data_IF_865302051166
#
_entry.id   IF_865302051166
#
_cell.length_a   1.000
_cell.length_b   1.000
_cell.length_c   1.000
_cell.angle_alpha   90.00
_cell.angle_beta   90.00
_cell.angle_gamma   90.00
#
_symmetry.space_group_name_H-M   'P 1'
#
loop_
_entity.id
_entity.type
_entity.pdbx_description
1 polymer ?
#
# COMPACT_ATOMS: atom_id res chain seq x y z
N UNK A 1 31.12 -8.19 -2.01
CA UNK A 1 29.96 -8.71 -3.04
C UNK A 1 30.60 -9.55 -3.92
N UNK A 2 29.90 -11.00 -3.71
CA UNK A 2 30.14 -11.87 -5.43
C UNK A 2 28.89 -12.28 -5.88
N UNK A 3 29.34 -11.82 -7.46
CA UNK A 3 27.81 -11.96 -8.33
C UNK A 3 27.86 -13.45 -9.19
N UNK A 4 26.94 -13.49 -9.82
CA UNK A 4 27.28 -14.65 -10.78
C UNK A 4 27.58 -13.69 -11.80
N UNK A 5 28.16 -14.63 -12.93
CA UNK A 5 28.58 -14.09 -14.24
C UNK A 5 26.99 -14.09 -15.04
N UNK A 6 27.02 -13.03 -15.90
CA UNK A 6 25.53 -12.19 -16.44
C UNK A 6 24.93 -14.20 -17.68
N UNK A 7 26.31 -14.67 -18.20
CA UNK A 7 25.82 -15.35 -19.04
C UNK A 7 25.38 -17.01 -18.15
N UNK A 8 25.69 -17.17 -16.79
CA UNK A 8 24.70 -18.11 -16.05
C UNK A 8 23.79 -18.01 -15.23
N UNK A 9 23.04 -16.44 -15.49
CA UNK A 9 22.30 -15.79 -15.03
C UNK A 9 21.61 -16.06 -16.22
N UNK A 10 21.31 -16.05 -17.58
CA UNK A 10 21.31 -15.90 -18.69
C UNK A 10 20.70 -17.45 -19.14
N UNK A 11 21.61 -18.30 -18.33
CA UNK A 11 21.54 -19.89 -18.93
C UNK A 11 20.29 -19.92 -17.90
N UNK A 12 20.28 -19.75 -16.84
CA UNK A 12 19.11 -19.63 -15.32
C UNK A 12 17.76 -19.50 -16.06
N UNK A 13 18.00 -17.99 -16.39
CA UNK A 13 16.40 -17.60 -16.51
C UNK A 13 16.03 -18.46 -18.05
N UNK A 14 16.88 -18.79 -19.07
CA UNK A 14 16.29 -19.86 -20.22
C UNK A 14 15.69 -21.07 -19.69
N UNK A 15 16.38 -21.48 -18.67
CA UNK A 15 15.94 -23.19 -18.37
C UNK A 15 14.52 -22.73 -17.26
N UNK A 16 14.54 -21.59 -16.37
CA UNK A 16 13.53 -21.21 -16.05
C UNK A 16 12.35 -20.59 -16.63
N UNK A 17 12.29 -20.09 -18.26
CA UNK A 17 11.51 -19.89 -19.03
C UNK A 17 11.15 -21.20 -19.97
N UNK A 18 11.70 -21.91 -19.96
CA UNK A 18 11.66 -23.21 -20.87
C UNK A 18 10.75 -24.29 -20.50
N UNK A 19 10.98 -24.10 -19.04
CA UNK A 19 9.79 -25.06 -17.90
C UNK A 19 8.67 -24.31 -17.38
N UNK A 20 8.27 -23.14 -18.71
CA UNK A 20 7.04 -22.81 -18.35
C UNK A 20 6.81 -22.29 -17.11
N UNK A 21 7.75 -21.63 -16.30
CA UNK A 21 7.55 -20.92 -14.81
C UNK A 21 7.26 -19.48 -15.38
N UNK A 22 6.04 -18.92 -15.01
CA UNK A 22 5.56 -17.40 -15.01
C UNK A 22 6.29 -16.32 -14.56
N UNK A 23 6.47 -16.48 -13.26
CA UNK A 23 6.80 -15.44 -12.26
C UNK A 23 8.31 -15.79 -11.63
N UNK A 24 8.74 -14.56 -11.68
CA UNK A 24 10.40 -15.06 -11.28
C UNK A 24 10.49 -14.30 -9.99
N UNK A 25 10.97 -14.67 -8.54
CA UNK A 25 11.77 -14.10 -7.48
C UNK A 25 13.21 -14.26 -7.26
N UNK A 26 13.94 -13.52 -7.93
CA UNK A 26 15.14 -13.40 -7.56
C UNK A 26 15.83 -13.21 -6.02
N UNK A 27 16.05 -14.14 -5.12
CA UNK A 27 17.12 -14.35 -4.07
C UNK A 27 17.91 -13.32 -3.89
N UNK A 28 18.39 -12.16 -4.63
CA UNK A 28 19.56 -11.60 -4.27
C UNK A 28 18.46 -10.31 -3.18
N UNK A 29 19.63 -9.59 -1.89
CA UNK A 29 19.58 -8.82 -1.28
C UNK A 29 19.62 -7.38 -1.76
N UNK A 30 20.21 -6.61 -2.78
CA UNK A 30 20.91 -5.76 -3.14
C UNK A 30 20.75 -6.03 -4.78
N UNK A 31 19.84 -6.08 -5.27
CA UNK A 31 19.73 -6.28 -7.33
C UNK A 31 19.83 -4.89 -7.04
N UNK A 32 20.90 -3.83 -8.48
CA UNK A 32 20.71 -2.96 -8.66
C UNK A 32 21.92 -2.42 -7.88
N UNK A 33 22.87 -3.24 -7.14
CA UNK A 33 24.28 -2.65 -6.18
C UNK A 33 25.19 -2.91 -7.47
N UNK A 34 25.56 -3.73 -8.56
CA UNK A 34 26.35 -4.04 -8.61
C UNK A 34 26.09 -3.23 -10.72
N UNK A 35 27.17 -3.14 -11.11
CA UNK A 35 27.17 -3.17 -12.81
C UNK A 35 26.91 -3.77 -13.84
N UNK A 36 27.04 -5.36 -12.98
CA UNK A 36 26.47 -6.50 -13.92
C UNK A 36 25.08 -6.60 -14.13
N UNK A 37 24.56 -6.32 -13.23
CA UNK A 37 22.96 -6.29 -12.55
C UNK A 37 21.89 -5.49 -13.70
N UNK A 38 22.99 -4.33 -14.39
CA UNK A 38 22.14 -3.72 -15.69
C UNK A 38 21.81 -4.91 -16.91
N UNK A 39 23.14 -5.55 -16.98
CA UNK A 39 23.06 -6.13 -18.66
C UNK A 39 22.20 -7.58 -17.87
N UNK A 40 22.42 -8.29 -16.48
CA UNK A 40 21.24 -9.58 -16.56
C UNK A 40 19.76 -8.83 -16.73
N UNK A 41 19.39 -7.56 -16.06
CA UNK A 41 18.06 -6.97 -16.45
C UNK A 41 17.94 -6.53 -18.07
N UNK A 42 18.55 -6.91 -18.81
CA UNK A 42 18.98 -6.47 -20.13
C UNK A 42 18.89 -7.80 -21.28
N UNK A 43 19.49 -8.73 -20.31
CA UNK A 43 19.14 -9.91 -21.02
C UNK A 43 18.09 -10.54 -20.22
N UNK A 44 17.15 -10.39 -19.51
CA UNK A 44 16.06 -10.89 -18.64
C UNK A 44 15.18 -9.91 -19.74
N UNK A 45 14.93 -9.11 -20.09
CA UNK A 45 14.03 -8.10 -21.21
C UNK A 45 14.09 -9.23 -22.79
N UNK A 46 14.82 -8.95 -23.12
CA UNK A 46 15.57 -10.12 -24.27
C UNK A 46 14.70 -11.46 -24.20
N UNK A 47 14.92 -12.36 -23.37
CA UNK A 47 14.14 -13.70 -22.90
C UNK A 47 12.57 -13.12 -22.80
N UNK A 48 12.31 -12.36 -22.05
CA UNK A 48 10.59 -11.58 -22.31
C UNK A 48 9.93 -11.41 -23.57
N UNK A 49 10.87 -10.92 -24.53
CA UNK A 49 10.57 -10.14 -25.56
C UNK A 49 10.66 -11.06 -26.68
N UNK A 50 11.53 -12.17 -26.59
CA UNK A 50 11.55 -13.37 -27.29
C UNK A 50 10.33 -14.32 -27.24
N UNK A 51 10.17 -14.72 -25.99
CA UNK A 51 9.34 -15.90 -25.30
C UNK A 51 8.02 -15.22 -24.87
N UNK A 52 7.56 -14.24 -24.66
CA UNK A 52 6.57 -13.81 -23.69
C UNK A 52 7.05 -14.00 -22.15
N UNK A 53 7.68 -14.64 -21.77
CA UNK A 53 8.13 -15.04 -19.88
C UNK A 53 9.63 -14.36 -19.80
N UNK A 54 9.78 -14.44 -18.60
CA UNK A 54 8.82 -14.40 -17.69
C UNK A 54 7.33 -13.68 -17.66
N UNK A 55 6.21 -13.42 -16.90
CA UNK A 55 5.04 -12.88 -16.56
C UNK A 55 5.70 -11.56 -15.70
N UNK A 56 5.87 -11.65 -14.64
CA UNK A 56 6.67 -10.55 -13.30
C UNK A 56 8.45 -11.02 -12.88
N UNK A 57 8.87 -10.14 -12.76
CA UNK A 57 10.18 -10.34 -11.98
C UNK A 57 10.44 -9.15 -10.96
N UNK A 58 10.30 -10.51 -9.69
CA UNK A 58 10.68 -9.45 -8.22
C UNK A 58 12.25 -9.96 -7.42
N UNK A 59 12.44 -8.90 -6.58
CA UNK A 59 13.77 -8.87 -6.23
C UNK A 59 13.58 -8.08 -5.17
N UNK A 60 14.92 -8.18 -4.20
CA UNK A 60 14.99 -7.25 -2.95
C UNK A 60 15.73 -6.14 -3.71
N UNK A 61 15.80 -5.06 -3.67
CA UNK A 61 16.60 -3.88 -4.73
C UNK A 61 17.57 -3.10 -3.32
N UNK A 62 18.67 -2.49 -4.08
CA UNK A 62 19.59 -1.74 -3.52
C UNK A 62 18.94 -0.76 -2.50
N UNK A 63 19.30 -0.82 -1.37
CA UNK A 63 18.96 0.63 -0.27
C UNK A 63 19.28 1.91 -0.60
N UNK A 64 20.17 1.86 -1.38
CA UNK A 64 20.91 3.56 -2.31
C UNK A 64 20.30 3.04 -3.63
N UNK A 65 19.81 4.23 -4.29
CA UNK A 65 19.12 4.27 -5.51
C UNK A 65 20.26 5.22 -6.18
N UNK A 66 20.00 5.27 -7.17
CA UNK A 66 21.27 5.84 -7.91
C UNK A 66 20.61 5.54 -9.71
N UNK A 67 21.31 6.25 -10.21
CA UNK A 67 21.01 6.00 -11.90
C UNK A 67 20.67 4.83 -12.62
N UNK A 68 22.26 3.76 -11.74
CA UNK A 68 21.64 2.22 -12.37
C UNK A 68 20.54 1.41 -11.73
N UNK A 69 19.99 1.58 -10.32
CA UNK A 69 18.73 1.39 -10.10
C UNK A 69 17.76 1.94 -11.00
N UNK A 70 18.05 3.26 -11.34
CA UNK A 70 16.74 4.03 -11.92
C UNK A 70 16.69 3.10 -13.59
N UNK A 71 17.40 3.17 -14.38
CA UNK A 71 18.14 2.16 -15.67
C UNK A 71 17.23 1.24 -15.85
N UNK A 72 17.85 0.38 -14.38
CA UNK A 72 16.91 -1.05 -14.30
C UNK A 72 15.29 -0.84 -14.12
N UNK A 73 14.88 -0.30 -12.99
CA UNK A 73 13.75 0.01 -13.00
C UNK A 73 13.04 -0.15 -14.06
N UNK A 74 13.23 1.51 -14.59
CA UNK A 74 12.69 1.51 -16.45
C UNK A 74 12.63 0.61 -17.17
N UNK A 75 13.33 -0.01 -17.37
CA UNK A 75 13.99 -0.86 -18.42
C UNK A 75 13.19 -2.18 -17.53
N UNK A 76 13.15 -2.42 -17.02
CA UNK A 76 12.15 -3.49 -16.31
C UNK A 76 10.45 -3.04 -16.12
N UNK A 77 10.20 -2.26 -15.96
CA UNK A 77 9.14 -1.63 -15.80
C UNK A 77 7.81 -1.54 -17.50
N UNK A 78 8.89 -0.83 -18.83
CA UNK A 78 8.84 -0.75 -20.10
C UNK A 78 8.45 -2.09 -20.75
N UNK A 79 9.36 -3.16 -20.00
CA UNK A 79 9.22 -4.46 -19.84
C UNK A 79 7.85 -5.18 -19.92
N UNK A 80 6.77 -4.72 -19.01
CA UNK A 80 5.66 -5.09 -18.49
C UNK A 80 6.36 -6.31 -17.26
N UNK A 81 7.71 -6.52 -16.80
CA UNK A 81 8.19 -7.19 -16.10
C UNK A 81 8.11 -7.10 -14.15
N UNK A 82 8.14 -5.42 -14.47
CA UNK A 82 8.26 -5.55 -12.75
C UNK A 82 6.58 -4.74 -12.04
N UNK A 83 6.63 -5.77 -11.11
CA UNK A 83 5.28 -5.99 -10.48
C UNK A 83 5.32 -4.83 -9.14
N UNK A 84 6.18 -4.49 -8.71
CA UNK A 84 6.90 -3.76 -7.79
C UNK A 84 8.29 -3.08 -7.30
N UNK A 85 8.57 -1.52 -7.22
CA UNK A 85 9.79 -0.86 -6.89
C UNK A 85 9.59 -0.71 -5.61
N UNK A 86 10.48 -0.87 -4.79
CA UNK A 86 10.40 -1.16 -3.00
C UNK A 86 11.27 0.08 -2.50
N UNK A 87 11.33 0.97 -1.88
CA UNK A 87 11.99 1.61 -1.25
C UNK A 87 12.17 1.48 0.37
N UNK A 88 13.02 0.75 0.68
CA UNK A 88 12.91 0.07 2.17
C UNK A 88 13.22 1.16 3.25
N UNK A 89 12.39 2.08 3.51
CA UNK A 89 12.90 3.41 4.30
C UNK A 89 12.64 2.92 5.86
N UNK A 90 12.03 2.09 5.96
CA UNK A 90 11.70 1.49 7.34
C UNK A 90 11.55 2.12 8.76
N UNK A 91 11.21 3.60 9.01
CA UNK A 91 11.40 4.33 9.72
C UNK A 91 11.88 5.81 9.31
N UNK A 92 11.72 7.17 9.30
CA UNK A 92 12.49 8.00 9.53
C UNK A 92 12.75 8.68 10.92
N UNK A 93 11.95 8.08 11.72
CA UNK A 93 12.75 8.70 13.30
C UNK A 93 14.12 8.23 13.56
N UNK A 94 14.89 9.34 13.96
CA UNK A 94 16.43 9.70 13.83
C UNK A 94 17.00 8.46 14.86
N UNK A 95 16.43 8.63 16.10
CA UNK A 95 16.83 7.36 17.05
C UNK A 95 16.61 6.06 16.58
N UNK A 96 15.57 5.73 15.91
CA UNK A 96 15.52 4.59 15.42
C UNK A 96 16.34 4.27 14.45
N UNK A 97 16.56 4.90 13.34
CA UNK A 97 17.69 4.68 12.38
C UNK A 97 18.97 4.73 13.22
N UNK A 98 19.07 5.61 14.32
CA UNK A 98 20.57 5.38 15.26
C UNK A 98 21.00 3.96 15.50
N UNK A 99 19.49 3.23 16.27
CA UNK A 99 19.72 2.08 16.99
C UNK A 99 19.80 0.70 16.19
N UNK A 100 18.88 0.57 14.99
CA UNK A 100 19.23 0.17 13.94
C UNK A 100 20.46 0.02 13.10
N UNK A 101 20.83 0.67 13.56
CA UNK A 101 22.28 0.97 12.67
C UNK A 101 22.53 1.19 11.06
N UNK A 102 21.11 2.57 11.00
CA UNK A 102 20.69 2.32 9.54
C UNK A 102 21.49 3.83 9.36
N UNK A 103 21.44 4.05 7.98
CA UNK A 103 21.59 5.54 7.33
C UNK A 103 20.20 4.88 5.91
N UNK A 104 19.16 6.16 6.11
CA UNK A 104 18.34 6.08 5.19
C UNK A 104 18.92 7.15 4.09
N UNK A 105 18.41 7.14 2.78
CA UNK A 105 18.84 8.09 1.74
C UNK A 105 17.74 9.33 2.72
N UNK A 106 18.32 10.59 1.96
CA UNK A 106 17.98 12.00 2.71
C UNK A 106 16.84 12.50 2.00
N UNK A 107 15.80 13.17 2.72
CA UNK A 107 14.33 12.98 2.04
C UNK A 107 14.40 13.97 0.78
N UNK A 108 15.50 14.65 0.67
CA UNK A 108 15.69 15.25 -1.04
C UNK A 108 16.16 14.88 -2.17
N UNK A 109 16.35 12.99 -1.57
CA UNK A 109 16.60 12.29 -2.40
C UNK A 109 15.51 11.92 -2.90
N UNK A 110 15.01 10.98 -2.31
CA UNK A 110 14.06 9.76 -2.39
C UNK A 110 12.73 10.34 -2.55
N UNK A 111 12.50 11.22 -2.46
CA UNK A 111 10.87 12.38 -2.65
C UNK A 111 11.26 12.69 -4.04
N UNK A 112 12.03 12.94 -4.62
CA UNK A 112 12.03 13.89 -6.18
C UNK A 112 12.01 12.04 -7.50
N UNK A 113 12.72 11.04 -6.51
CA UNK A 113 13.14 9.90 -7.28
C UNK A 113 10.88 9.22 -7.19
N UNK A 114 10.58 9.51 -5.98
CA UNK A 114 9.65 8.41 -5.83
C UNK A 114 8.13 9.45 -6.62
N UNK A 115 8.55 10.42 -6.70
CA UNK A 115 7.29 11.68 -7.22
C UNK A 115 7.53 11.42 -8.98
N UNK A 116 8.73 11.36 -9.53
CA UNK A 116 9.47 10.86 -10.70
C UNK A 116 8.48 9.24 -11.20
N UNK A 117 9.14 8.21 -10.52
CA UNK A 117 8.71 6.99 -10.81
C UNK A 117 7.44 7.10 -10.97
N UNK A 118 6.47 7.39 -9.47
CA UNK A 118 4.66 7.71 -9.80
C UNK A 118 4.58 8.43 -10.94
N UNK A 119 4.62 9.35 -11.86
CA UNK A 119 4.53 10.30 -12.91
C UNK A 119 4.52 9.06 -14.31
N UNK A 120 5.67 8.63 -13.86
CA UNK A 120 6.18 7.51 -14.74
C UNK A 120 5.17 5.93 -15.11
N UNK A 121 4.52 5.81 -14.00
CA UNK A 121 3.61 4.92 -13.66
C UNK A 121 4.23 3.86 -13.15
N UNK A 122 5.41 3.97 -12.76
CA UNK A 122 5.98 3.00 -12.01
C UNK A 122 5.43 2.60 -10.67
N UNK A 123 4.90 1.58 -10.72
CA UNK A 123 4.66 0.95 -9.42
C UNK A 123 5.91 1.07 -8.27
N UNK A 124 5.60 2.29 -7.82
CA UNK A 124 6.71 2.34 -6.71
C UNK A 124 6.06 2.44 -5.54
N UNK A 125 6.77 1.97 -4.45
CA UNK A 125 6.26 1.85 -2.87
C UNK A 125 7.55 2.09 -1.94
N UNK A 126 7.06 2.63 -0.59
CA UNK A 126 7.99 1.99 0.30
C UNK A 126 7.99 1.55 1.70
N UNK A 127 8.70 1.16 2.31
CA UNK A 127 8.67 -0.09 2.88
C UNK A 127 8.69 0.54 4.63
N UNK A 128 7.86 0.63 6.00
CA UNK A 128 7.69 1.00 7.17
C UNK A 128 7.92 -0.04 8.16
N UNK A 129 8.26 0.56 9.39
CA UNK A 129 8.43 -1.02 10.41
C UNK A 129 7.79 -0.10 11.14
N UNK A 130 6.90 -0.87 12.00
CA UNK A 130 6.03 -0.29 13.44
C UNK A 130 6.76 -0.46 14.42
N UNK A 131 6.83 -0.51 15.64
CA UNK A 131 7.48 -0.76 16.77
C UNK A 131 9.10 -1.50 16.62
N UNK A 132 9.72 -0.70 16.28
CA UNK A 132 11.52 -0.29 16.22
C UNK A 132 11.75 0.23 16.80
N UNK A 133 12.52 0.24 18.53
CA UNK A 133 12.89 0.55 19.30
C UNK A 133 13.41 2.03 18.60
N UNK A 134 13.41 3.08 19.67
CA UNK A 134 13.57 4.44 19.33
C UNK A 134 13.03 5.38 18.73
N UNK A 135 11.50 4.19 18.14
CA UNK A 135 10.63 5.38 17.28
C UNK A 135 9.09 5.23 18.62
N UNK A 136 7.86 6.11 18.00
CA UNK A 136 6.52 5.94 18.94
C UNK A 136 5.71 6.54 18.19
N UNK A 137 4.48 6.13 18.36
CA UNK A 137 3.32 6.35 18.03
C UNK A 137 3.22 8.06 16.91
N UNK A 138 3.50 8.97 17.35
CA UNK A 138 3.17 10.29 17.06
C UNK A 138 4.41 10.53 15.78
N UNK A 139 5.54 10.19 16.44
CA UNK A 139 6.27 10.07 15.03
C UNK A 139 6.32 9.43 14.07
N UNK A 140 5.74 8.11 14.65
CA UNK A 140 5.18 7.38 13.12
C UNK A 140 4.16 7.68 12.33
N UNK A 141 2.67 8.16 13.20
CA UNK A 141 1.83 8.79 12.38
C UNK A 141 1.98 9.72 11.25
N UNK A 142 3.33 10.82 12.10
CA UNK A 142 3.89 12.08 11.20
C UNK A 142 4.83 11.56 10.01
N UNK A 143 5.21 10.80 10.31
CA UNK A 143 6.29 10.00 9.13
C UNK A 143 5.15 9.24 7.88
N UNK A 144 4.20 8.62 8.18
CA UNK A 144 3.11 7.92 7.68
C UNK A 144 2.40 9.11 6.70
N UNK A 145 1.94 10.41 7.74
CA UNK A 145 1.31 11.44 6.52
C UNK A 145 1.74 12.08 6.05
N UNK A 146 2.91 12.26 5.85
CA UNK A 146 4.41 12.67 5.09
C UNK A 146 4.62 11.99 4.10
N UNK A 147 5.01 10.34 3.86
CA UNK A 147 5.30 9.57 3.02
C UNK A 147 4.08 9.78 2.11
N UNK A 148 2.68 9.64 2.72
CA UNK A 148 1.04 9.36 1.91
C UNK A 148 1.69 10.56 0.96
N UNK A 149 1.93 11.70 1.19
CA UNK A 149 2.21 12.39 -0.37
C UNK A 149 3.30 12.71 -0.79
N UNK A 150 4.09 11.29 -1.02
CA UNK A 150 5.46 11.18 -1.71
C UNK A 150 5.48 9.85 -2.54
N UNK A 151 5.10 9.19 -1.57
CA UNK A 151 4.50 7.62 -2.28
C UNK A 151 2.98 6.77 -2.57
N UNK A 152 2.68 6.03 -3.82
CA UNK A 152 1.40 5.68 -3.76
C UNK A 152 1.56 4.43 -3.50
N UNK A 153 2.01 4.05 -3.16
CA UNK A 153 1.74 2.97 -2.19
C UNK A 153 2.97 2.44 -1.08
N UNK A 154 2.41 2.39 0.11
CA UNK A 154 3.33 2.31 1.79
C UNK A 154 3.05 1.08 1.70
N UNK A 155 3.73 -0.01 1.98
CA UNK A 155 3.47 -1.43 3.51
C UNK A 155 4.15 -1.02 4.38
N UNK A 156 3.27 -1.51 5.66
CA UNK A 156 3.75 -1.13 6.95
C UNK A 156 3.34 -2.65 7.61
N UNK A 157 5.08 -2.94 8.12
CA UNK A 157 5.08 -4.21 8.81
C UNK A 157 5.31 -3.92 10.38
N UNK A 158 4.39 -5.02 11.27
CA UNK A 158 4.88 -5.49 12.49
C UNK A 158 6.44 -5.55 12.70
N UNK A 159 7.49 -5.05 13.92
CA UNK A 159 8.23 -5.76 13.72
C UNK A 159 8.32 -6.64 14.41
N UNK A 160 8.93 -7.54 14.18
CA UNK A 160 8.86 -9.45 14.53
C UNK A 160 10.13 -9.20 14.94
N UNK A 161 10.67 -9.42 16.35
CA UNK A 161 11.64 -9.89 17.05
C UNK A 161 12.02 -11.18 16.91
N UNK A 162 13.69 -11.24 15.85
CA UNK A 162 13.92 -12.56 15.37
C UNK A 162 15.06 -13.21 16.33
N UNK A 163 14.80 -14.55 16.86
CA UNK A 163 16.32 -14.89 17.75
C UNK A 163 17.52 -14.34 16.91
N UNK A 164 18.45 -14.53 17.63
CA UNK A 164 19.97 -14.18 17.19
C UNK A 164 19.96 -13.05 16.70
N UNK A 165 19.28 -11.97 16.60
CA UNK A 165 19.39 -10.81 16.13
C UNK A 165 20.00 -9.89 17.66
N UNK A 166 20.50 -8.73 17.69
CA UNK A 166 20.92 -7.93 18.25
C UNK A 166 20.01 -6.94 19.52
N UNK A 167 18.86 -7.03 18.93
CA UNK A 167 17.54 -6.26 19.73
C UNK A 167 16.86 -7.47 20.81
N UNK A 168 16.99 -8.82 20.05
CA UNK A 168 16.48 -10.19 20.70
C UNK A 168 17.81 -10.34 21.77
N UNK A 169 19.05 -9.67 22.08
CA UNK A 169 20.06 -10.00 22.77
C UNK A 169 20.17 -9.06 23.68
N UNK A 170 19.34 -8.26 23.11
CA UNK A 170 19.25 -6.95 24.42
C UNK A 170 18.23 -6.46 24.73
N UNK A 171 16.94 -7.43 25.13
CA UNK A 171 15.56 -7.39 24.76
C UNK A 171 15.36 -7.06 26.45
N UNK A 172 16.18 -7.31 27.52
CA UNK A 172 15.86 -6.15 28.82
C UNK A 172 16.53 -4.76 29.00
N UNK A 173 17.25 -4.83 28.12
CA UNK A 173 18.30 -3.45 27.99
C UNK A 173 17.32 -2.54 27.30
N UNK A 174 16.35 -3.06 26.23
CA UNK A 174 15.75 -2.08 25.43
C UNK A 174 14.14 -2.00 26.11
N UNK A 175 13.90 -2.82 27.02
CA UNK A 175 13.01 -3.13 28.24
C UNK A 175 11.71 -3.60 26.43
N UNK A 176 11.91 -4.51 26.11
CA UNK A 176 11.14 -5.25 24.86
C UNK A 176 10.34 -5.78 25.32
N UNK A 177 8.63 -5.90 25.20
CA UNK A 177 7.58 -6.25 25.31
C UNK A 177 7.16 -6.96 24.03
N UNK A 178 6.89 -8.01 24.26
CA UNK A 178 6.33 -8.42 22.85
C UNK A 178 4.91 -9.47 23.05
N UNK A 179 4.48 -9.62 21.76
CA UNK A 179 3.02 -10.50 22.34
C UNK A 179 3.43 -11.98 21.01
N UNK A 180 3.31 -13.19 21.04
CA UNK A 180 3.56 -14.07 19.59
C UNK A 180 2.48 -13.43 18.37
N UNK A 181 3.45 -14.35 18.12
CA UNK A 181 2.69 -14.35 16.49
C UNK A 181 2.31 -15.15 16.04
N UNK A 182 0.71 -15.63 15.68
CA UNK A 182 -0.02 -16.39 15.16
C UNK A 182 1.10 -16.64 13.61
N UNK A 183 1.55 -17.91 13.43
CA UNK A 183 2.26 -17.38 11.78
C UNK A 183 2.77 -18.51 10.93
N UNK A 184 3.64 -18.05 10.53
CA UNK A 184 4.78 -18.69 9.26
C UNK A 184 5.18 -20.21 9.97
N UNK A 185 3.46 -21.27 10.02
CA UNK A 185 4.44 -22.26 9.80
C UNK A 185 4.93 -22.85 11.79
N UNK A 186 5.92 -23.27 11.78
CA UNK A 186 6.63 -23.99 13.26
C UNK A 186 7.49 -22.33 13.45
N UNK A 187 7.37 -21.52 13.06
CA UNK A 187 8.34 -20.57 13.05
C UNK A 187 7.86 -19.57 14.34
N UNK A 188 8.72 -19.54 15.44
CA UNK A 188 8.09 -18.65 16.30
C UNK A 188 8.96 -17.03 16.46
N UNK A 189 7.52 -16.23 15.93
CA UNK A 189 7.93 -15.23 15.81
C UNK A 189 7.03 -14.21 17.50
N UNK A 190 7.71 -13.38 17.36
CA UNK A 190 7.43 -12.10 18.51
C UNK A 190 7.35 -10.34 18.00
N UNK A 191 5.90 -10.20 17.94
CA UNK A 191 5.39 -8.77 17.44
C UNK A 191 5.80 -8.04 18.78
N UNK A 192 7.06 -6.83 18.73
CA UNK A 192 7.23 -6.14 19.50
C UNK A 192 6.23 -5.06 19.71
N UNK A 193 5.45 -5.06 20.64
CA UNK A 193 4.67 -4.52 21.46
C UNK A 193 4.49 -3.33 22.68
N UNK A 194 5.77 -3.43 23.23
CA UNK A 194 6.44 -2.43 23.67
C UNK A 194 7.80 -2.20 23.98
N UNK A 195 8.58 -0.98 24.33
CA UNK A 195 10.03 -0.78 24.43
C UNK A 195 10.26 0.13 25.09
N UNK A 196 11.64 0.48 25.43
CA UNK A 196 11.96 2.01 26.06
C UNK A 196 11.70 3.23 25.23
N UNK A 197 10.87 3.42 24.38
CA UNK A 197 10.43 4.19 23.74
C UNK A 197 8.97 4.56 23.74
N UNK A 198 8.08 3.52 23.68
CA UNK A 198 6.91 3.80 23.49
C UNK A 198 6.33 2.66 24.96
N UNK A 199 5.30 2.81 25.63
CA UNK A 199 4.64 1.73 26.53
C UNK A 199 3.74 0.66 25.49
N UNK A 200 2.88 -0.57 25.99
CA UNK A 200 2.15 -1.13 25.18
C UNK A 200 1.17 -0.91 24.72
N UNK A 201 0.39 -0.23 25.31
CA UNK A 201 -0.63 0.89 24.73
C UNK A 201 -0.50 1.66 23.69
N UNK A 202 0.47 2.37 23.45
CA UNK A 202 0.79 2.71 22.63
C UNK A 202 1.30 2.20 21.31
N UNK A 203 2.58 1.05 21.77
CA UNK A 203 2.37 -0.43 20.94
C UNK A 203 1.05 -0.85 20.20
N UNK A 204 0.05 -1.57 20.72
CA UNK A 204 -0.87 -1.69 20.32
C UNK A 204 -1.72 -0.83 19.08
N UNK A 205 -1.36 -0.17 20.06
CA UNK A 205 -2.81 1.55 18.73
C UNK A 205 -1.67 1.33 17.38
N UNK A 206 -0.38 1.23 17.33
CA UNK A 206 0.50 1.33 15.75
C UNK A 206 0.19 0.30 14.99
N UNK A 207 -0.67 -1.03 15.53
CA UNK A 207 -1.11 -1.89 15.08
C UNK A 207 -2.58 -1.87 14.86
N UNK A 208 -3.17 -1.22 15.42
CA UNK A 208 -4.73 -0.78 14.84
C UNK A 208 -4.31 0.16 13.69
N UNK A 209 -3.42 0.97 13.68
CA UNK A 209 -3.44 1.92 12.59
C UNK A 209 -2.74 1.03 11.33
N UNK A 210 -1.66 -0.21 11.33
CA UNK A 210 -1.51 -1.06 10.46
C UNK A 210 -2.60 -1.67 9.97
N UNK A 211 -3.69 -1.55 10.67
CA UNK A 211 -4.90 -2.04 10.56
C UNK A 211 -5.68 -1.43 9.35
N UNK A 212 -5.64 -0.40 9.94
CA UNK A 212 -6.79 1.02 9.25
C UNK A 212 -6.39 1.41 7.83
N UNK A 213 -4.85 1.31 7.76
CA UNK A 213 -3.86 1.40 6.51
C UNK A 213 -4.48 0.19 5.73
N UNK A 214 -4.15 -1.17 5.86
CA UNK A 214 -4.25 -2.00 4.98
C UNK A 214 -5.99 -2.21 4.44
N UNK A 215 -6.61 -1.90 5.63
CA UNK A 215 -8.02 -1.70 5.09
C UNK A 215 -8.55 -0.23 3.63
N UNK A 216 -7.86 1.08 4.15
CA UNK A 216 -8.39 1.85 3.69
C UNK A 216 -7.48 2.02 2.68
N UNK A 217 -6.05 2.31 2.89
CA UNK A 217 -5.38 2.83 1.78
C UNK A 217 -4.50 1.71 0.77
N UNK A 218 -4.73 0.11 1.08
CA UNK A 218 -4.34 -1.16 0.81
C UNK A 218 -5.28 -1.76 0.32
N UNK A 219 -6.33 -1.96 0.87
CA UNK A 219 -7.58 -2.35 0.69
C UNK A 219 -8.68 -1.87 -0.37
N UNK A 220 -8.32 -0.68 -0.93
CA UNK A 220 -8.82 0.25 -2.08
C UNK A 220 -9.87 0.40 -1.54
N UNK A 221 -10.01 0.34 -0.02
CA UNK A 221 -11.65 1.27 0.34
C UNK A 221 -11.77 2.62 0.36
N UNK A 222 -10.62 3.26 0.12
CA UNK A 222 -10.65 4.74 -0.20
C UNK A 222 -9.34 5.44 -0.73
N UNK A 223 -8.17 4.56 -1.75
CA UNK A 223 -6.69 5.10 -2.24
C UNK A 223 -7.18 6.10 -2.48
N UNK A 224 -8.19 6.98 -3.42
CA UNK A 224 -8.48 7.95 -4.20
C UNK A 224 -8.27 9.45 -2.90
N UNK A 225 -9.36 9.41 -2.19
CA UNK A 225 -9.80 10.27 -1.22
C UNK A 225 -8.42 10.27 -0.57
N UNK A 226 -8.04 9.37 0.18
CA UNK A 226 -6.58 9.39 0.83
C UNK A 226 -5.39 10.23 0.17
N UNK A 227 -5.23 9.80 -1.03
CA UNK A 227 -4.01 10.33 -1.79
C UNK A 227 -4.28 11.96 -1.74
N UNK A 228 -5.84 12.37 -2.22
CA UNK A 228 -6.03 13.78 -2.00
C UNK A 228 -5.89 14.31 -1.22
N UNK A 229 -6.40 13.59 0.05
CA UNK A 229 -6.09 14.70 1.56
C UNK A 229 -4.16 14.87 1.86
N UNK A 230 -3.68 13.37 1.31
CA UNK A 230 -2.51 13.45 1.70
C UNK A 230 -1.61 14.80 1.13
N UNK A 231 -1.82 14.73 0.11
CA UNK A 231 -1.43 15.64 -1.45
C UNK A 231 -1.48 17.28 -0.96
N UNK A 232 -2.79 17.47 -0.36
CA UNK A 232 -3.28 18.68 0.28
C UNK A 232 -3.04 19.30 1.37
N UNK A 233 -2.39 18.45 2.40
CA UNK A 233 -1.85 18.53 3.30
C UNK A 233 -2.54 19.31 4.01
N UNK A 234 -4.18 19.24 3.81
CA UNK A 234 -4.94 19.87 4.98
C UNK A 234 -5.23 19.20 6.17
N UNK A 235 -5.13 18.28 6.50
CA UNK A 235 -5.26 17.23 8.01
C UNK A 235 -4.51 15.88 7.59
N UNK A 236 -4.22 15.03 8.82
CA UNK A 236 -3.30 14.43 8.89
C UNK A 236 -4.10 12.86 8.92
N UNK A 237 -3.85 12.27 7.73
CA UNK A 237 -4.28 11.05 7.41
C UNK A 237 -4.34 10.03 8.36
N UNK A 238 -3.38 9.80 8.55
CA UNK A 238 -3.11 8.28 9.60
C UNK A 238 -4.11 8.58 10.79
N UNK A 239 -4.27 9.53 11.63
CA UNK A 239 -5.53 10.11 12.71
C UNK A 239 -6.75 9.68 12.56
N UNK A 240 -6.82 10.10 11.42
CA UNK A 240 -7.97 10.03 10.57
C UNK A 240 -8.57 7.86 10.07
N UNK A 241 -7.62 7.66 9.71
CA UNK A 241 -8.09 6.02 9.45
C UNK A 241 -8.11 5.56 10.48
N UNK A 242 -7.29 5.82 11.84
CA UNK A 242 -7.44 5.27 13.21
C UNK A 242 -8.97 5.35 13.48
N UNK A 243 -9.46 6.79 12.96
CA UNK A 243 -11.07 6.92 14.05
C UNK A 243 -11.99 6.14 12.78
N UNK A 244 -11.72 6.11 11.53
CA UNK A 244 -12.31 5.28 10.72
C UNK A 244 -12.44 3.71 10.95
N UNK A 245 -11.48 3.06 11.28
CA UNK A 245 -11.34 1.96 12.12
C UNK A 245 -12.19 1.84 13.16
N UNK A 246 -11.96 2.69 14.24
CA UNK A 246 -12.95 2.65 15.35
C UNK A 246 -14.28 2.48 14.97
N UNK A 247 -14.86 3.52 14.06
CA UNK A 247 -15.90 3.54 13.81
C UNK A 247 -16.62 2.06 12.98
N UNK A 248 -15.91 1.54 12.55
CA UNK A 248 -15.90 0.44 11.63
C UNK A 248 -16.05 -0.84 12.60
N UNK A 249 -15.40 -0.98 13.53
CA UNK A 249 -15.86 -1.63 14.52
C UNK A 249 -16.82 -1.87 14.78
N UNK A 250 -17.19 -0.52 15.59
CA UNK A 250 -18.27 -0.66 15.91
C UNK A 250 -19.58 -0.66 14.93
N UNK A 251 -19.59 -0.84 14.05
CA UNK A 251 -20.40 -1.05 12.86
C UNK A 251 -20.83 -2.33 12.79
N UNK A 252 -19.87 -2.92 12.52
CA UNK A 252 -19.79 -4.13 11.98
C UNK A 252 -19.69 -5.13 13.28
N UNK A 253 -19.94 -4.93 14.75
CA UNK A 253 -19.99 -5.94 15.78
C UNK A 253 -20.87 -6.80 15.89
N UNK A 254 -21.73 -6.88 15.13
CA UNK A 254 -22.86 -7.65 15.51
C UNK A 254 -22.33 -8.76 14.21
N UNK A 255 -22.32 -7.98 12.92
CA UNK A 255 -21.74 -8.99 12.03
C UNK A 255 -19.99 -10.02 12.27
N UNK A 256 -19.55 -9.17 13.22
CA UNK A 256 -17.89 -9.97 13.48
C UNK A 256 -18.22 -9.99 15.23
N UNK A 257 -18.56 -11.50 15.41
CA UNK A 257 -18.62 -11.69 16.57
C UNK A 257 -17.16 -11.92 17.54
N UNK A 258 -16.85 -10.51 18.53
CA UNK A 258 -15.90 -10.55 19.22
C UNK A 258 -14.80 -9.44 18.18
N UNK A 259 -15.37 -8.72 17.52
CA UNK A 259 -14.44 -7.57 16.91
C UNK A 259 -15.10 -6.38 17.92
N UNK A 260 -13.89 -6.21 18.68
CA UNK A 260 -13.53 -4.90 19.32
C UNK A 260 -12.70 -3.75 19.73
N UNK A 261 -13.06 -2.39 19.30
CA UNK A 261 -11.83 -1.84 19.00
C UNK A 261 -11.56 -1.72 20.63
N UNK A 262 -11.37 -1.92 21.38
CA UNK A 262 -10.45 -1.76 22.52
C UNK A 262 -9.56 -2.55 22.57
N UNK A 263 -9.93 -3.84 21.89
CA UNK A 263 -8.85 -5.25 21.79
C UNK A 263 -7.80 -4.74 20.48
N UNK A 264 -7.34 -3.86 20.39
CA UNK A 264 -6.04 -3.78 18.99
C UNK A 264 -5.47 -4.60 18.39
N UNK A 265 -5.05 -6.10 19.27
CA UNK A 265 -4.47 -6.99 18.34
C UNK A 265 -5.91 -7.87 17.92
N UNK A 266 -6.61 -8.03 18.31
CA UNK A 266 -7.93 -8.67 17.96
C UNK A 266 -8.35 -8.09 16.85
N UNK A 267 -8.40 -6.20 16.60
CA UNK A 267 -8.98 -6.28 15.34
C UNK A 267 -7.85 -6.36 14.11
N UNK A 268 -6.57 -6.39 14.11
CA UNK A 268 -5.58 -6.93 13.70
C UNK A 268 -5.54 -8.42 13.25
N UNK A 269 -5.91 -9.03 14.21
CA UNK A 269 -6.52 -10.19 13.95
C UNK A 269 -8.08 -10.61 12.97
N UNK A 270 -8.83 -9.92 12.92
CA UNK A 270 -9.59 -9.83 12.33
C UNK A 270 -9.90 -9.13 11.25
N UNK A 271 -8.82 -8.68 10.65
CA UNK A 271 -8.42 -8.31 9.02
C UNK A 271 -9.06 -8.62 8.26
N UNK A 272 -9.21 -9.19 7.75
CA UNK A 272 -10.06 -10.55 7.13
C UNK A 272 -11.26 -10.65 6.74
N UNK A 273 -11.79 -10.70 7.88
CA UNK A 273 -12.54 -10.67 8.32
C UNK A 273 -13.96 -9.29 8.30
N UNK A 274 -13.01 -8.17 8.84
CA UNK A 274 -13.41 -7.00 8.58
C UNK A 274 -13.62 -6.45 7.53
N UNK A 275 -12.44 -6.90 5.83
CA UNK A 275 -12.53 -6.69 5.18
C UNK A 275 -13.62 -7.04 3.87
N UNK A 276 -13.99 -8.44 4.19
CA UNK A 276 -14.60 -9.00 3.49
C UNK A 276 -16.22 -8.38 3.97
N UNK A 277 -16.67 -8.45 5.12
CA UNK A 277 -17.77 -7.71 5.73
C UNK A 277 -17.97 -6.29 5.06
N UNK A 278 -16.75 -5.29 4.91
CA UNK A 278 -16.89 -4.10 4.38
C UNK A 278 -17.10 -4.12 2.85
N UNK A 279 -16.58 -4.61 2.71
CA UNK A 279 -17.07 -5.07 0.93
C UNK A 279 -18.58 -6.03 0.65
N UNK A 280 -19.06 -6.65 1.61
CA UNK A 280 -20.36 -7.42 1.90
C UNK A 280 -21.23 -6.18 1.65
N UNK A 281 -20.93 -5.02 2.72
CA UNK A 281 -21.51 -4.13 2.86
C UNK A 281 -21.56 -2.69 2.59
N UNK A 282 -21.24 -2.52 1.54
CA UNK A 282 -20.69 -1.43 0.88
C UNK A 282 -20.85 0.19 1.06
N UNK A 283 -22.58 0.27 1.05
CA UNK A 283 -23.58 1.48 1.16
C UNK A 283 -22.88 1.50 3.18
N UNK A 284 -22.89 1.14 3.81
CA UNK A 284 -22.67 1.05 5.34
C UNK A 284 -21.45 1.40 5.97
N UNK A 285 -20.41 0.68 4.71
CA UNK A 285 -18.92 1.07 5.15
C UNK A 285 -19.04 2.67 4.65
N UNK A 286 -19.23 2.99 3.58
CA UNK A 286 -18.98 4.43 2.59
C UNK A 286 -19.50 5.37 3.85
N UNK A 287 -21.00 4.91 3.97
CA UNK A 287 -21.82 6.27 5.15
C UNK A 287 -20.84 6.10 6.46
N UNK A 288 -20.08 4.94 6.83
CA UNK A 288 -19.48 5.33 7.73
C UNK A 288 -18.59 6.08 7.93
N UNK A 289 -17.78 5.56 6.92
CA UNK A 289 -16.05 6.48 6.52
C UNK A 289 -16.53 7.81 5.92
N UNK A 290 -17.44 8.09 5.62
CA UNK A 290 -17.55 9.58 4.68
C UNK A 290 -17.80 10.08 6.29
N UNK A 291 -19.06 10.09 7.37
CA UNK A 291 -18.98 10.31 8.58
C UNK A 291 -17.92 10.84 9.18
N UNK A 292 -16.95 10.32 9.37
CA UNK A 292 -15.77 10.41 10.49
C UNK A 292 -14.88 11.38 9.32
N UNK A 293 -14.54 10.85 8.07
CA UNK A 293 -13.99 12.09 7.50
C UNK A 293 -14.22 13.12 7.30
N UNK A 294 -15.29 13.42 6.90
CA UNK A 294 -16.10 15.20 7.43
C UNK A 294 -16.18 15.49 8.80
N UNK A 295 -16.03 14.60 9.95
CA UNK A 295 -16.26 15.00 11.24
C UNK A 295 -14.61 15.42 11.34
N UNK A 296 -13.69 14.71 10.76
CA UNK A 296 -12.62 15.03 10.77
C UNK A 296 -11.35 16.04 10.61
N UNK A 297 -12.47 16.60 8.86
CA UNK A 297 -11.88 18.18 8.45
C UNK A 297 -12.82 19.28 9.42
N UNK A 298 -14.02 18.81 10.27
CA UNK A 298 -14.71 19.96 11.21
C UNK A 298 -13.40 20.12 12.53
N UNK A 299 -12.88 18.97 12.71
CA UNK A 299 -12.31 19.22 13.60
C UNK A 299 -10.76 19.54 13.81
N UNK A 300 -10.00 19.41 12.62
CA UNK A 300 -8.96 19.81 12.29
C UNK A 300 -9.08 21.24 11.13
N UNK A 301 -9.76 22.07 11.02
CA UNK A 301 -9.96 22.70 9.93
C UNK A 301 -10.91 23.94 10.50
N UNK A 302 -10.64 25.28 10.61
CA UNK A 302 -11.71 26.33 10.41
C UNK A 302 -12.90 26.27 9.79
N UNK A 303 -13.97 26.48 10.63
CA UNK A 303 -15.23 26.18 9.65
C UNK A 303 -15.50 27.60 8.45
N UNK A 304 -14.86 27.70 7.50
CA UNK A 304 -14.31 28.51 6.68
C UNK A 304 -14.79 27.77 4.86
N UNK A 305 -14.61 28.63 4.03
CA UNK A 305 -14.91 28.45 2.85
C UNK A 305 -14.35 26.83 1.91
N UNK A 306 -12.93 27.25 2.91
CA UNK A 306 -11.68 25.97 2.07
C UNK A 306 -12.50 24.76 2.63
N UNK A 307 -12.96 24.64 3.76
CA UNK A 307 -13.08 23.15 4.80
C UNK A 307 -14.85 23.01 4.08
N UNK A 308 -15.54 23.77 3.63
CA UNK A 308 -16.61 23.50 3.02
C UNK A 308 -16.53 22.76 1.56
N UNK A 309 -15.36 23.27 0.90
CA UNK A 309 -14.93 22.98 -0.29
C UNK A 309 -14.45 21.64 -0.23
N UNK A 310 -13.23 21.56 0.85
CA UNK A 310 -12.76 20.11 1.09
C UNK A 310 -13.71 18.95 1.28
N UNK A 311 -14.71 19.61 2.19
CA UNK A 311 -15.90 18.52 2.46
C UNK A 311 -16.53 18.00 1.36
N UNK A 312 -16.85 19.07 0.43
CA UNK A 312 -17.41 18.48 -0.95
C UNK A 312 -17.07 17.65 -1.66
N UNK A 313 -15.38 18.10 -2.17
CA UNK A 313 -14.33 16.79 -2.79
C UNK A 313 -14.25 15.90 -2.43
N UNK A 314 -14.12 15.88 -0.77
CA UNK A 314 -13.93 14.52 0.38
C UNK A 314 -15.34 13.13 -0.35
N UNK A 315 -16.25 13.90 -0.18
CA UNK A 315 -17.73 13.53 -0.72
C UNK A 315 -17.39 12.93 -1.79
N UNK A 316 -17.40 13.21 -3.08
CA UNK A 316 -17.49 12.85 -4.62
C UNK A 316 -16.36 12.00 -4.73
N UNK A 317 -15.09 12.25 -4.36
CA UNK A 317 -13.78 11.12 -4.10
C UNK A 317 -14.55 9.96 -3.01
N UNK A 318 -15.18 9.81 -1.93
CA UNK A 318 -15.65 8.83 -1.54
C UNK A 318 -16.44 8.04 -2.60
N UNK A 319 -17.46 8.74 -2.92
CA UNK A 319 -18.76 8.01 -4.32
C UNK A 319 -17.87 7.38 -5.02
N UNK A 320 -16.29 8.10 -5.53
CA UNK A 320 -15.78 7.28 -6.48
C UNK A 320 -14.59 6.04 -6.15
N UNK A 321 -14.27 6.16 -5.16
CA UNK A 321 -13.57 5.38 -4.67
C UNK A 321 -14.36 4.04 -3.60
N UNK A 322 -15.78 4.62 -3.69
CA UNK A 322 -16.81 3.32 -3.69
C UNK A 322 -18.08 2.56 -5.39
N UNK A 323 -17.83 3.52 -6.31
CA UNK A 323 -17.94 2.80 -7.50
C UNK A 323 -16.85 1.98 -7.87
N UNK A 324 -15.52 2.20 -7.70
CA UNK A 324 -14.19 1.56 -8.09
C UNK A 324 -13.83 -0.10 -7.06
N UNK A 325 -15.16 0.07 -5.74
CA UNK A 325 -14.49 -1.02 -4.72
C UNK A 325 -14.56 -1.80 -4.94
N UNK A 326 -13.79 -3.06 -4.79
CA UNK A 326 -14.27 -4.72 -4.65
C UNK A 326 -15.68 -5.05 -3.95
N UNK A 327 -15.97 -6.27 -4.49
CA UNK A 327 -17.70 -6.53 -3.85
C UNK A 327 -17.64 -8.05 -4.40
N UNK A 328 -18.31 -8.54 -3.05
CA UNK A 328 -18.45 -10.45 -2.95
C UNK A 328 -19.10 -10.79 -3.57
N UNK A 329 -20.29 -9.96 -5.03
CA UNK A 329 -21.35 -10.76 -5.26
C UNK A 329 -20.90 -11.16 -6.95
N UNK A 330 -21.70 -11.20 -7.60
CA UNK A 330 -21.85 -11.00 -9.29
C UNK A 330 -20.93 -10.00 -9.58
N UNK A 331 -20.48 -10.20 -11.07
CA UNK A 331 -19.96 -8.97 -11.70
C UNK A 331 -21.25 -7.94 -11.69
N UNK A 332 -20.60 -7.03 -11.97
CA UNK A 332 -22.07 -5.72 -11.76
C UNK A 332 -21.48 -4.65 -12.92
N UNK A 333 -22.18 -3.92 -14.06
CA UNK A 333 -21.86 -2.74 -14.36
C UNK A 333 -22.62 -1.62 -13.87
N UNK A 334 -21.87 -0.51 -13.17
CA UNK A 334 -21.94 0.82 -12.57
C UNK A 334 -22.27 2.04 -13.73
N UNK A 335 -23.32 2.83 -13.56
CA UNK A 335 -22.76 4.08 -14.45
C UNK A 335 -22.82 5.21 -13.06
N UNK A 336 -21.98 6.08 -13.25
CA UNK A 336 -21.57 7.26 -12.00
C UNK A 336 -21.52 8.11 -12.66
N UNK A 337 -22.48 9.35 -11.80
CA UNK A 337 -21.88 10.71 -12.17
C UNK A 337 -21.83 11.63 -11.56
N UNK A 338 -20.48 12.16 -11.70
CA UNK A 338 -19.34 13.21 -10.83
C UNK A 338 -19.28 14.44 -11.42
N UNK A 339 -19.75 15.79 -10.63
CA UNK A 339 -19.65 17.25 -11.19
C UNK A 339 -18.12 17.42 -11.65
N UNK A 340 -16.91 16.44 -11.85
CA UNK A 340 -15.86 16.89 -12.35
C UNK A 340 -15.32 16.09 -13.25
N UNK A 341 -14.09 16.06 -14.00
CA UNK A 341 -13.28 14.98 -15.15
C UNK A 341 -12.89 13.64 -13.80
N UNK A 342 -13.57 12.77 -13.82
CA UNK A 342 -13.33 11.31 -12.59
C UNK A 342 -11.87 10.81 -13.45
N UNK A 343 -11.42 10.85 -15.04
CA UNK A 343 -11.06 9.95 -15.45
C UNK A 343 -9.30 10.90 -15.49
N UNK A 344 -9.41 12.15 -15.75
CA UNK A 344 -8.32 13.18 -15.51
C UNK A 344 -8.14 13.39 -13.67
N UNK A 345 -8.68 13.37 -12.90
CA UNK A 345 -8.77 13.69 -11.48
C UNK A 345 -8.53 11.93 -11.22
N UNK A 346 -8.36 10.62 -11.35
CA UNK A 346 -7.82 9.53 -11.28
C UNK A 346 -6.75 9.38 -12.10
N UNK A 347 -6.17 9.91 -12.92
CA UNK A 347 -5.03 10.10 -13.77
C UNK A 347 -3.78 10.74 -13.06
N UNK A 348 -4.06 12.30 -12.46
CA UNK A 348 -3.70 13.27 -11.55
C UNK A 348 -3.40 12.47 -10.07
N UNK A 349 -3.92 11.92 -9.42
CA UNK A 349 -3.78 11.43 -8.42
C UNK A 349 -3.18 10.26 -8.05
N UNK A 350 -3.05 9.46 -9.53
CA UNK A 350 -2.57 8.33 -9.49
C UNK A 350 -0.97 8.75 -9.86
N UNK A 351 -0.84 9.37 -10.73
CA UNK A 351 0.39 10.05 -10.82
C UNK A 351 1.05 10.78 -9.52
N UNK A 352 0.43 11.20 -8.32
CA UNK A 352 1.33 11.64 -7.12
C UNK A 352 1.17 13.04 -7.02
N UNK A 353 0.17 13.58 -7.98
CA UNK A 353 0.00 15.07 -8.39
C UNK A 353 -1.39 15.70 -7.97
N UNK A 354 -1.44 16.63 -7.04
CA UNK A 354 -2.50 17.53 -6.63
C UNK A 354 -3.41 17.88 -7.85
N UNK A 355 -4.79 17.38 -7.90
CA UNK A 355 -5.77 18.18 -9.45
C UNK A 355 -5.62 19.36 -9.35
N UNK A 356 -5.71 19.92 -10.38
CA UNK A 356 -5.47 21.66 -10.33
C UNK A 356 -7.50 21.62 -10.23
N UNK A 357 -7.52 23.17 -9.43
CA UNK A 357 -8.91 23.71 -9.26
C UNK A 357 -9.65 23.33 -10.45
N UNK A 358 -9.10 23.76 -11.72
CA UNK A 358 -10.23 23.52 -12.96
C UNK A 358 -10.82 21.86 -13.44
N UNK A 359 -10.17 20.52 -13.15
CA UNK A 359 -10.83 19.42 -12.86
C UNK A 359 -11.90 19.19 -11.84
N UNK A 360 -11.95 19.97 -11.36
CA UNK A 360 -13.20 20.21 -10.70
C UNK A 360 -14.07 21.21 -9.96
N UNK A 361 -13.94 21.63 -11.65
CA UNK A 361 -14.63 22.86 -12.49
C UNK A 361 -15.94 22.33 -12.60
N UNK A 362 -17.87 22.45 -12.31
CA UNK A 362 -18.47 21.68 -12.86
C UNK A 362 -18.63 21.34 -14.55
N UNK A 363 -17.90 19.94 -14.89
CA UNK A 363 -18.25 18.85 -15.65
C UNK A 363 -18.47 18.31 -15.24
N UNK A 364 -20.17 17.68 -15.66
CA UNK A 364 -20.57 16.56 -15.77
C UNK A 364 -20.00 15.29 -16.48
N UNK A 365 -19.81 14.61 -15.52
CA UNK A 365 -18.84 13.22 -16.13
C UNK A 365 -19.78 12.15 -15.85
N UNK A 366 -20.31 10.95 -17.06
CA UNK A 366 -21.09 10.05 -16.58
C UNK A 366 -19.77 8.87 -16.96
N UNK A 367 -19.75 8.07 -16.23
CA UNK A 367 -18.55 7.31 -16.53
C UNK A 367 -19.10 5.88 -16.08
N UNK A 368 -19.14 4.70 -16.78
CA UNK A 368 -19.57 3.09 -16.72
C UNK A 368 -18.22 2.58 -15.97
N UNK A 369 -18.65 1.86 -15.46
CA UNK A 369 -17.71 1.45 -14.96
C UNK A 369 -17.91 -0.68 -14.60
N UNK A 370 -17.07 -1.34 -15.18
CA UNK A 370 -17.05 -2.54 -15.13
C UNK A 370 -16.40 -3.28 -13.64
N UNK A 371 -17.41 -4.20 -12.86
CA UNK A 371 -16.75 -4.39 -11.49
C UNK A 371 -16.68 -5.83 -11.81
N UNK A 372 -15.90 -6.60 -11.92
CA UNK A 372 -15.40 -8.20 -11.84
C UNK A 372 -16.12 -8.03 -10.69
N UNK A 373 -16.79 -9.52 -10.41
CA UNK A 373 -17.56 -10.33 -9.25
C UNK A 373 -15.98 -11.61 -8.90
N UNK A 374 -16.44 -12.09 -7.71
CA UNK A 374 -16.01 -13.05 -7.33
C UNK A 374 -14.95 -12.43 -6.23
N UNK A 375 -14.67 -11.46 -6.21
CA UNK A 375 -13.56 -11.15 -4.69
C UNK A 375 -14.16 -11.28 -3.28
N UNK A 376 -15.47 -11.96 -3.18
CA UNK A 376 -15.49 -12.87 -1.80
C UNK A 376 -14.93 -14.10 -2.04
N UNK A 377 -14.38 -14.79 -3.11
CA UNK A 377 -14.05 -16.08 -3.03
C UNK A 377 -12.45 -16.06 -2.97
N UNK A 378 -11.80 -15.13 -3.55
CA UNK A 378 -10.48 -14.72 -3.68
C UNK A 378 -10.16 -14.50 -1.89
N UNK A 379 -11.29 -13.78 -1.55
CA UNK A 379 -10.67 -13.24 0.00
C UNK A 379 -11.12 -14.49 1.16
N UNK A 380 -11.83 -15.66 0.72
CA UNK A 380 -11.83 -16.47 1.43
C UNK A 380 -11.19 -17.67 1.30
N UNK A 381 -10.03 -17.64 0.43
CA UNK A 381 -8.84 -18.03 0.33
C UNK A 381 -7.89 -18.09 1.61
N UNK A 382 -7.86 -19.19 2.43
CA UNK A 382 -6.55 -18.59 3.42
C UNK A 382 -5.46 -18.34 3.57
N UNK A 383 -5.15 -18.65 2.27
CA UNK A 383 -3.31 -18.37 2.00
C UNK A 383 -3.28 -16.97 0.94
N UNK A 384 -4.66 -16.47 0.69
CA UNK A 384 -4.94 -15.61 -0.50
C UNK A 384 -5.29 -14.30 0.33
N UNK A 385 -6.05 -14.38 1.13
CA UNK A 385 -6.99 -12.58 1.52
C UNK A 385 -6.03 -11.75 1.37
N UNK A 386 -5.20 -11.53 2.63
CA UNK A 386 -4.82 -10.34 2.75
C UNK A 386 -3.37 -9.98 1.43
N UNK A 387 -2.83 -11.03 1.21
CA UNK A 387 -1.99 -11.18 -0.03
C UNK A 387 -2.43 -10.69 -1.21
N UNK A 388 -3.53 -11.05 -1.27
CA UNK A 388 -4.53 -10.69 -3.28
C UNK A 388 -4.63 -9.03 -2.82
N UNK A 389 -4.83 -8.95 -1.56
CA UNK A 389 -5.00 -7.31 -1.57
C UNK A 389 -3.70 -6.93 -1.68
N UNK A 390 -2.48 -7.04 -0.84
CA UNK A 390 -1.41 -6.68 -1.40
C UNK A 390 -0.97 -6.63 -2.64
N UNK A 391 -1.00 -7.70 -3.14
CA UNK A 391 -0.57 -8.07 -4.87
C UNK A 391 -1.16 -7.38 -5.81
N UNK A 392 -2.93 -7.12 -5.37
CA UNK A 392 -3.43 -5.86 -6.29
C UNK A 392 -2.84 -4.68 -6.46
N UNK A 393 -2.65 -4.20 -5.66
CA UNK A 393 -1.70 -2.82 -5.37
C UNK A 393 0.01 -3.28 -6.35
N UNK A 394 0.05 -4.25 -7.26
CA UNK A 394 1.58 -4.32 -7.47
C UNK A 394 1.64 -5.49 -8.08
N UNK A 395 0.98 -6.24 -8.66
CA UNK A 395 1.17 -7.74 -9.11
C UNK A 395 0.44 -7.31 -10.42
N UNK A 396 0.86 -7.84 -11.26
CA UNK A 396 0.00 -8.29 -12.53
C UNK A 396 -0.48 -9.96 -12.83
N UNK A 397 0.07 -10.42 -11.54
CA UNK A 397 -0.06 -12.07 -11.76
C UNK A 397 -1.55 -12.49 -11.97
N UNK A 398 -1.52 -14.10 -11.66
CA UNK A 398 -2.24 -14.59 -12.30
C UNK A 398 -3.84 -14.75 -10.98
N UNK A 399 -3.66 -14.29 -9.67
CA UNK A 399 -4.83 -13.43 -8.83
C UNK A 399 -4.74 -12.06 -9.16
N UNK A 400 -4.15 -11.16 -9.52
CA UNK A 400 -4.51 -9.94 -10.38
C UNK A 400 -5.70 -9.85 -11.28
N UNK A 401 -5.13 -10.99 -12.28
CA UNK A 401 -5.57 -11.53 -13.61
C UNK A 401 -7.27 -12.05 -13.06
N UNK A 402 -7.35 -12.58 -11.86
CA UNK A 402 -8.74 -12.73 -11.54
C UNK A 402 -9.78 -11.60 -11.20
N UNK A 403 -8.75 -10.81 -10.36
CA UNK A 403 -9.20 -9.06 -10.35
C UNK A 403 -9.06 -8.75 -11.48
N UNK A 404 -9.49 -8.64 -12.52
CA UNK A 404 -9.22 -8.17 -13.70
C UNK A 404 -9.62 -6.48 -13.22
N UNK A 405 -8.19 -5.38 -14.02
CA UNK A 405 -8.80 -4.22 -13.81
C UNK A 405 -10.10 -3.97 -13.98
N UNK A 406 -10.99 -2.74 -13.50
CA UNK A 406 -12.38 -2.41 -13.85
C UNK A 406 -11.91 -1.41 -14.77
N UNK A 407 -12.83 -1.76 -16.24
CA UNK A 407 -12.70 -0.96 -17.27
C UNK A 407 -13.50 -0.08 -16.90
N UNK A 408 -12.59 1.59 -16.96
CA UNK A 408 -13.68 2.89 -17.31
C UNK A 408 -13.88 2.78 -18.69
N UNK A 409 -15.18 3.02 -19.00
CA UNK A 409 -15.31 3.37 -20.57
C UNK A 409 -15.99 4.68 -20.30
N UNK A 410 -15.26 5.98 -21.01
CA UNK A 410 -15.84 7.16 -20.88
C UNK A 410 -17.24 7.20 -22.07
N UNK A 411 -18.45 7.23 -21.12
CA UNK A 411 -19.77 7.32 -22.17
C UNK A 411 -20.12 8.35 -22.80
N UNK A 412 -19.86 8.10 -24.03
CA UNK A 412 -19.99 9.56 -24.79
C UNK A 412 -21.64 10.31 -24.50
N UNK A 413 -22.04 10.97 -23.88
CA UNK A 413 -23.19 12.36 -23.36
C UNK A 413 -24.28 12.18 -25.20
N UNK A 414 -25.45 11.71 -24.96
CA UNK A 414 -26.03 12.09 -26.11
C UNK A 414 -26.48 13.21 -26.30
N UNK A 415 -26.34 13.32 -27.87
CA UNK A 415 -26.18 14.81 -28.28
C UNK A 415 -27.42 15.71 -28.19
#
# INVERSE_FOLDING_TARGET
MLSFSVDRIRHDWNFIVDAGIKNIWLTDSNFGALREDVEKAKALCEIKQRTGLPHTFATSWSKKHGPRSQEIVLLLHENNLLPHYHLALQTLTPLALELCHRTNMDANKYEPIAREMAKARVPIACELIWGLIGDNLASFETNLDRLFAVFPTINIFGYTLLPGTEFYGKREEYQIETLPVAGYGKAKGEYVVGCMSFPIEEGLEGYFLITAHLLMSRGYMMPLTLRYLALSEAVPVAGMMRSMLHALCAEFSEEIPGLNAADKMGVYEFREELFVTSFTYPERTYQCVQRVALQWIEDHMDNNVEAARLKHRVTQLLELDQAFAPHTGATRDVTAHFDFDADKVMDTLEGMDLPAAALFADQHTEIGIHIPGGVGDIIKDPDGGVWIHAERSTSKDEHAAKLQPVTVQALALPA
#
